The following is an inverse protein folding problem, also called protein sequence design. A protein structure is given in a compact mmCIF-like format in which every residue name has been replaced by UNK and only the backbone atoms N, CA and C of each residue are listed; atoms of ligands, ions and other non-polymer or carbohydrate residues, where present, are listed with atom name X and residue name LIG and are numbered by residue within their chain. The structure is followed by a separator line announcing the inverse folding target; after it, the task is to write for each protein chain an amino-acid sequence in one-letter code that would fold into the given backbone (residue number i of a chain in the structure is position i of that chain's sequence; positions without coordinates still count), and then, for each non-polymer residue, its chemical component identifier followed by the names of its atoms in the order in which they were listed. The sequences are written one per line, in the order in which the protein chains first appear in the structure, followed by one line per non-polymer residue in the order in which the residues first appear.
data_IF_760251153355
#
_entry.id   IF_760251153355
#
_cell.length_a   1.000
_cell.length_b   1.000
_cell.length_c   1.000
_cell.angle_alpha   90.00
_cell.angle_beta   90.00
_cell.angle_gamma   90.00
#
_symmetry.space_group_name_H-M   'P 1'
#
loop_
_entity.id
_entity.type
_entity.pdbx_description
1 polymer ?
#
# COMPACT_ATOMS: atom_id res chain seq x y z
N UNK A 1 53.87 34.67 8.28
CA UNK A 1 54.94 35.06 7.07
C UNK A 1 55.04 34.33 6.13
N UNK A 2 55.33 34.28 4.88
CA UNK A 2 55.59 35.46 3.62
C UNK A 2 54.42 35.10 2.70
N UNK A 3 54.44 36.05 1.66
CA UNK A 3 53.10 36.03 1.06
C UNK A 3 54.13 35.27 -0.43
N UNK A 4 52.98 35.36 -1.61
CA UNK A 4 52.89 35.50 -2.91
C UNK A 4 53.83 36.51 -3.38
N UNK A 5 53.52 36.97 -5.01
CA UNK A 5 52.60 36.17 -6.06
C UNK A 5 53.38 36.33 -7.40
N UNK A 6 53.22 35.62 -8.67
CA UNK A 6 51.87 36.37 -9.78
C UNK A 6 51.82 35.30 -10.66
N UNK A 7 51.02 35.82 -11.46
CA UNK A 7 50.63 35.49 -13.30
C UNK A 7 51.34 36.62 -13.45
N UNK A 8 52.39 36.48 -15.14
CA UNK A 8 51.67 37.41 -16.67
C UNK A 8 51.78 36.91 -17.74
N UNK A 9 51.11 37.07 -18.48
CA UNK A 9 50.60 36.56 -19.45
C UNK A 9 49.68 37.47 -20.91
N UNK A 10 50.26 38.29 -22.01
CA UNK A 10 49.90 39.22 -22.57
C UNK A 10 49.20 38.70 -24.17
N UNK A 11 47.99 38.63 -24.20
CA UNK A 11 47.57 39.20 -25.39
C UNK A 11 47.77 39.28 -26.67
N UNK A 12 46.90 38.84 -28.16
CA UNK A 12 46.99 39.71 -28.99
C UNK A 12 47.15 38.15 -29.91
N UNK A 13 46.19 37.97 -31.36
CA UNK A 13 45.67 38.89 -31.89
C UNK A 13 44.61 38.01 -32.61
N UNK A 14 43.24 39.28 -33.08
CA UNK A 14 42.77 39.40 -33.85
C UNK A 14 42.60 39.13 -35.33
N UNK A 15 41.75 38.42 -36.07
CA UNK A 15 40.93 38.38 -37.12
C UNK A 15 39.93 37.51 -37.86
N UNK A 16 38.98 37.83 -38.93
CA UNK A 16 37.84 37.33 -38.56
C UNK A 16 37.85 36.70 -39.93
N UNK A 17 36.94 35.57 -40.03
CA UNK A 17 36.36 34.59 -41.32
C UNK A 17 34.84 33.84 -41.19
N UNK A 18 34.10 33.98 -42.02
CA UNK A 18 32.73 33.22 -41.84
C UNK A 18 31.92 33.69 -43.38
N UNK A 19 31.23 33.04 -44.42
CA UNK A 19 30.46 31.99 -43.53
C UNK A 19 30.59 30.15 -44.92
N UNK A 20 28.99 30.12 -44.29
CA UNK A 20 28.76 29.19 -45.35
C UNK A 20 29.14 27.21 -45.65
N UNK A 21 28.51 26.35 -45.59
CA UNK A 21 26.79 26.00 -45.41
C UNK A 21 26.41 24.84 -45.92
N UNK A 22 25.73 24.02 -45.60
CA UNK A 22 25.42 22.64 -46.35
C UNK A 22 27.07 21.15 -46.05
N UNK A 23 26.92 20.06 -45.97
CA UNK A 23 25.52 19.17 -45.92
C UNK A 23 25.87 17.90 -46.25
N UNK A 24 24.96 16.93 -46.27
CA UNK A 24 25.10 15.23 -46.50
C UNK A 24 25.57 14.71 -45.68
N UNK A 25 25.02 13.40 -45.62
CA UNK A 25 24.79 12.34 -44.69
C UNK A 25 25.95 11.37 -44.78
N UNK A 26 27.07 10.38 -44.02
CA UNK A 26 27.60 9.53 -43.97
C UNK A 26 26.76 8.20 -43.15
N UNK A 27 26.87 6.93 -43.72
CA UNK A 27 25.95 5.77 -43.31
C UNK A 27 26.78 4.89 -43.55
N UNK A 28 27.80 5.14 -42.10
CA UNK A 28 29.00 4.08 -42.32
C UNK A 28 28.62 3.43 -40.56
N UNK A 29 27.80 1.96 -41.55
CA UNK A 29 27.31 0.99 -39.92
C UNK A 29 29.16 0.26 -38.98
N UNK A 30 29.14 0.11 -37.86
CA UNK A 30 29.85 -0.43 -37.43
C UNK A 30 29.24 -1.33 -36.03
N UNK A 31 29.89 -2.45 -36.07
CA UNK A 31 29.25 -3.75 -35.38
C UNK A 31 29.65 -3.55 -33.68
N UNK A 32 29.29 -2.48 -33.18
CA UNK A 32 29.53 -2.53 -31.68
C UNK A 32 28.68 -3.54 -30.77
N UNK A 33 29.27 -4.60 -30.79
CA UNK A 33 28.66 -5.66 -29.92
C UNK A 33 28.78 -4.91 -28.27
N UNK A 34 28.53 -4.63 -27.60
CA UNK A 34 28.49 -4.43 -25.85
C UNK A 34 27.59 -4.60 -25.41
N UNK A 35 27.41 -5.14 -24.22
CA UNK A 35 27.03 -5.66 -23.20
C UNK A 35 25.92 -4.38 -22.58
N UNK A 36 24.31 -5.05 -22.36
CA UNK A 36 23.61 -4.17 -21.63
C UNK A 36 24.44 -3.29 -20.10
N UNK A 37 24.37 -2.10 -20.17
CA UNK A 37 24.73 -1.29 -19.04
C UNK A 37 23.52 -0.78 -18.66
N UNK A 38 23.04 -0.99 -17.31
CA UNK A 38 21.56 -0.18 -17.17
C UNK A 38 22.23 1.32 -16.46
N UNK A 39 21.73 1.79 -17.70
CA UNK A 39 21.49 2.75 -17.89
C UNK A 39 20.47 3.61 -17.65
N UNK A 40 20.25 4.57 -16.63
CA UNK A 40 19.43 4.91 -16.31
C UNK A 40 18.69 5.65 -17.23
N UNK A 41 17.36 6.28 -17.16
CA UNK A 41 17.08 7.26 -18.44
C UNK A 41 17.13 8.18 -17.97
N UNK A 42 17.24 9.22 -19.42
CA UNK A 42 17.64 10.57 -18.92
C UNK A 42 16.55 11.28 -18.65
N UNK A 43 16.93 12.09 -17.36
CA UNK A 43 16.21 12.62 -16.61
C UNK A 43 14.96 13.65 -17.95
N UNK A 44 13.60 13.19 -17.44
CA UNK A 44 12.35 14.16 -18.03
C UNK A 44 12.15 15.38 -17.38
N UNK A 45 11.57 16.20 -17.60
CA UNK A 45 11.65 17.65 -17.34
C UNK A 45 10.81 17.91 -16.42
N UNK A 46 9.60 16.71 -16.52
CA UNK A 46 9.30 16.32 -14.89
C UNK A 46 10.05 15.12 -14.13
N UNK A 47 10.26 15.46 -13.00
CA UNK A 47 10.37 14.37 -11.57
C UNK A 47 9.14 13.29 -11.56
N UNK A 48 9.62 12.16 -11.88
CA UNK A 48 8.57 10.51 -12.31
C UNK A 48 9.04 10.20 -10.54
N UNK A 49 8.28 10.48 -10.13
CA UNK A 49 7.64 10.02 -8.68
C UNK A 49 8.05 8.39 -8.33
N UNK A 50 9.01 7.96 -7.67
CA UNK A 50 9.43 6.28 -7.63
C UNK A 50 8.59 5.75 -6.00
N UNK A 51 7.84 4.83 -6.32
CA UNK A 51 7.00 3.91 -5.28
C UNK A 51 8.31 2.64 -5.38
N UNK A 52 9.05 2.39 -3.88
CA UNK A 52 9.86 0.86 -3.91
C UNK A 52 8.13 0.38 -2.86
N UNK A 53 8.37 -1.44 -4.10
CA UNK A 53 7.35 -2.27 -3.30
C UNK A 53 8.20 -3.47 -3.30
N UNK A 54 7.35 -4.10 -2.45
CA UNK A 54 7.85 -5.69 -2.18
C UNK A 54 8.38 -6.57 -3.16
N UNK A 55 8.96 -6.79 -3.91
CA UNK A 55 9.45 -7.52 -4.69
C UNK A 55 9.02 -9.76 -5.11
N UNK A 56 9.24 -10.01 -3.40
CA UNK A 56 8.64 -11.33 -3.62
C UNK A 56 8.15 -11.50 -2.56
N UNK A 57 7.38 -12.88 -2.35
CA UNK A 57 7.12 -13.20 -1.09
C UNK A 57 5.46 -12.82 -0.63
N UNK A 58 5.18 -12.82 0.50
CA UNK A 58 3.31 -12.65 1.25
C UNK A 58 3.10 -11.10 0.71
N UNK A 59 4.13 -10.06 0.59
CA UNK A 59 3.51 -8.67 0.43
C UNK A 59 3.56 -8.42 -1.11
N UNK A 60 3.50 -9.19 -1.67
CA UNK A 60 4.19 -8.61 -3.21
C UNK A 60 2.81 -8.37 -4.24
N UNK A 61 1.94 -9.54 -4.12
CA UNK A 61 0.78 -9.69 -4.66
C UNK A 61 -0.47 -8.77 -4.10
N UNK A 62 -0.28 -8.89 -2.73
CA UNK A 62 -1.03 -7.60 -2.25
C UNK A 62 -0.95 -6.37 -3.11
N UNK A 63 0.51 -5.99 -2.64
CA UNK A 63 0.85 -4.79 -3.09
C UNK A 63 1.07 -4.08 -4.71
N UNK A 64 0.97 -5.22 -5.35
CA UNK A 64 0.54 -5.11 -6.71
C UNK A 64 -0.61 -4.81 -6.63
N UNK A 65 -1.83 -5.65 -6.18
CA UNK A 65 -3.16 -5.86 -6.59
C UNK A 65 -3.70 -4.10 -5.69
N UNK A 66 -3.01 -3.53 -4.73
CA UNK A 66 -3.37 -2.24 -4.67
C UNK A 66 -2.70 -1.19 -5.20
N UNK A 67 -2.15 -1.22 -6.09
CA UNK A 67 -1.06 -0.35 -7.39
C UNK A 67 -2.32 -1.11 -8.19
N UNK A 68 -2.56 -1.55 -9.25
CA UNK A 68 -3.88 -2.13 -9.85
C UNK A 68 -5.21 -1.44 -9.65
N UNK A 69 -5.85 -1.59 -8.42
CA UNK A 69 -6.94 -1.11 -7.76
C UNK A 69 -6.98 0.09 -7.73
N UNK A 70 -5.81 1.00 -7.56
CA UNK A 70 -5.47 2.40 -7.48
C UNK A 70 -5.62 3.03 -8.44
N UNK A 71 -5.53 2.08 -9.64
CA UNK A 71 -5.44 2.87 -11.02
C UNK A 71 -3.53 3.32 -11.64
N UNK A 72 -2.52 2.66 -10.55
CA UNK A 72 -1.81 2.30 -11.20
C UNK A 72 -1.19 1.40 -11.95
N UNK A 73 -1.63 1.08 -12.34
CA UNK A 73 -1.69 -0.32 -13.40
C UNK A 73 -0.08 -0.78 -14.05
N UNK A 74 1.01 -1.40 -13.67
CA UNK A 74 2.09 -1.61 -13.80
C UNK A 74 1.91 -2.28 -15.02
N UNK A 75 2.84 -1.79 -16.00
CA UNK A 75 3.28 -2.37 -17.64
C UNK A 75 3.97 -3.33 -17.31
N UNK A 76 3.85 -4.66 -18.54
CA UNK A 76 4.21 -5.69 -18.50
C UNK A 76 5.71 -5.74 -18.87
N UNK A 77 6.91 -5.15 -18.05
CA UNK A 77 8.19 -5.26 -18.02
C UNK A 77 8.54 -7.01 -18.55
N UNK A 78 9.22 -7.31 -19.28
CA UNK A 78 10.28 -8.86 -19.67
C UNK A 78 10.92 -9.16 -18.14
N UNK A 79 10.86 -10.38 -18.00
CA UNK A 79 11.09 -10.85 -16.78
C UNK A 79 12.78 -10.46 -15.87
N UNK A 80 12.71 -9.98 -15.16
CA UNK A 80 13.79 -9.72 -13.96
C UNK A 80 13.78 -8.17 -14.25
N UNK A 81 13.42 -7.27 -14.62
CA UNK A 81 13.37 -5.71 -14.90
C UNK A 81 13.03 -5.35 -13.21
N UNK A 82 13.73 -4.90 -11.84
CA UNK A 82 13.81 -4.05 -11.07
C UNK A 82 12.96 -3.22 -11.18
N UNK A 83 12.53 -2.19 -12.34
CA UNK A 83 11.73 -1.49 -12.35
C UNK A 83 11.04 -1.23 -13.46
N UNK A 84 9.61 -0.62 -13.39
CA UNK A 84 8.48 -0.63 -14.49
C UNK A 84 7.79 0.79 -14.45
N UNK A 85 7.34 0.97 -15.23
CA UNK A 85 6.40 1.94 -15.49
C UNK A 85 5.04 1.77 -15.36
N UNK A 86 4.43 2.65 -14.97
CA UNK A 86 2.77 2.45 -14.90
C UNK A 86 2.04 3.06 -15.43
N UNK A 87 0.97 3.35 -15.65
CA UNK A 87 -0.51 3.84 -16.54
C UNK A 87 -0.33 5.63 -16.39
N UNK A 88 0.41 5.66 -15.40
CA UNK A 88 0.44 6.97 -15.28
C UNK A 88 1.87 7.58 -15.16
N UNK A 89 2.58 8.29 -16.27
CA UNK A 89 3.79 8.60 -16.98
C UNK A 89 4.73 9.35 -15.45
N UNK A 90 3.94 9.90 -14.72
CA UNK A 90 4.81 10.33 -13.65
C UNK A 90 5.01 9.59 -12.90
N UNK A 91 4.77 8.36 -12.28
CA UNK A 91 4.71 7.28 -11.48
C UNK A 91 5.43 5.67 -12.06
N UNK A 92 6.76 5.75 -11.39
CA UNK A 92 7.53 4.61 -11.45
C UNK A 92 7.43 3.50 -10.68
N UNK A 93 7.93 2.29 -10.68
CA UNK A 93 7.40 1.22 -9.40
C UNK A 93 8.95 0.51 -9.33
N UNK A 94 9.43 0.23 -7.77
CA UNK A 94 10.52 -0.20 -8.14
C UNK A 94 10.80 -1.71 -6.96
N UNK A 95 10.86 -2.91 -7.90
CA UNK A 95 10.50 -3.74 -7.31
C UNK A 95 12.11 -4.28 -6.25
N UNK A 96 12.36 -4.22 -4.64
CA UNK A 96 12.91 -4.31 -3.97
C UNK A 96 12.54 -5.51 -2.73
N UNK A 97 13.52 -5.76 -1.68
CA UNK A 97 13.22 -6.98 -0.81
C UNK A 97 12.59 -5.79 0.38
N UNK A 98 11.60 -6.52 1.26
CA UNK A 98 10.45 -5.29 2.27
C UNK A 98 11.91 -5.10 3.11
N UNK A 99 12.86 -5.67 3.64
CA UNK A 99 13.53 -4.97 4.58
C UNK A 99 14.54 -3.92 3.47
N UNK A 100 14.90 -4.26 2.67
CA UNK A 100 15.41 -2.66 2.04
C UNK A 100 15.05 -1.62 1.72
N UNK A 101 13.54 -1.24 1.67
CA UNK A 101 12.95 -0.36 1.45
C UNK A 101 12.86 0.67 1.73
N UNK A 102 12.91 0.66 3.36
CA UNK A 102 13.06 1.84 3.91
C UNK A 102 14.18 2.75 3.91
N UNK A 103 15.25 2.05 3.44
CA UNK A 103 16.51 2.65 3.05
C UNK A 103 16.15 3.31 1.78
N UNK A 104 16.13 2.47 0.72
CA UNK A 104 15.47 3.25 -0.71
C UNK A 104 14.81 5.06 -0.35
N UNK A 105 13.95 5.02 0.72
CA UNK A 105 13.17 5.74 0.99
C UNK A 105 13.99 6.91 1.40
N UNK A 106 14.31 6.40 1.85
CA UNK A 106 15.32 7.57 3.26
C UNK A 106 16.28 8.35 2.16
N UNK A 107 17.29 7.33 1.35
CA UNK A 107 18.49 7.39 0.68
C UNK A 107 18.15 8.44 -0.70
N UNK A 108 16.71 8.13 -0.66
CA UNK A 108 16.39 9.51 -1.97
C UNK A 108 15.91 8.45 -3.70
N UNK A 109 16.02 7.17 -3.00
CA UNK A 109 15.91 6.14 -4.24
C UNK A 109 14.52 5.92 -4.79
N UNK A 110 13.90 5.92 -3.59
CA UNK A 110 12.66 6.27 -3.61
C UNK A 110 11.54 7.56 -3.33
N UNK A 111 10.58 7.75 -3.30
CA UNK A 111 10.21 8.60 -3.14
C UNK A 111 8.91 8.33 -1.75
N UNK A 112 8.16 7.25 -2.22
CA UNK A 112 7.29 6.41 -1.25
C UNK A 112 7.97 5.04 -0.89
N UNK A 113 7.26 4.16 0.09
CA UNK A 113 7.89 2.96 0.07
C UNK A 113 6.75 2.00 0.77
N UNK A 114 6.26 0.87 0.56
CA UNK A 114 5.52 -0.17 0.88
C UNK A 114 6.19 -1.12 1.35
N UNK A 115 6.19 -1.57 2.74
CA UNK A 115 6.63 -2.47 3.60
C UNK A 115 6.10 -2.27 4.71
N UNK A 116 6.30 -3.48 6.14
CA UNK A 116 6.14 -3.87 7.35
C UNK A 116 6.11 -2.93 8.09
N UNK A 117 5.47 -2.47 9.33
CA UNK A 117 6.00 -1.54 10.48
C UNK A 117 7.30 -2.51 10.76
N UNK A 118 7.32 -4.25 10.87
CA UNK A 118 8.35 -4.49 11.52
C UNK A 118 9.62 -4.60 10.78
N UNK A 119 9.91 -4.12 9.11
CA UNK A 119 10.97 -3.57 8.58
C UNK A 119 11.43 -2.02 8.66
N UNK A 120 10.43 -1.60 9.11
CA UNK A 120 10.73 -0.09 8.94
C UNK A 120 11.45 0.22 10.75
N UNK A 121 10.97 -0.39 11.20
CA UNK A 121 11.34 -0.35 12.71
C UNK A 121 12.98 -0.94 13.00
N UNK A 122 12.70 -1.99 12.34
CA UNK A 122 14.32 -2.68 12.59
C UNK A 122 15.46 -1.99 11.75
N UNK A 123 14.46 -1.78 10.45
CA UNK A 123 16.21 -0.25 9.93
C UNK A 123 16.29 1.14 10.70
N UNK A 124 15.68 1.29 11.50
CA UNK A 124 15.41 2.36 12.64
C UNK A 124 15.11 3.74 12.09
N UNK A 125 14.29 3.98 10.52
CA UNK A 125 14.17 4.79 9.79
C UNK A 125 13.39 5.73 10.45
N UNK A 126 12.08 5.10 11.26
CA UNK A 126 10.77 5.72 12.20
C UNK A 126 10.53 5.64 13.37
N UNK A 127 10.56 7.01 13.79
CA UNK A 127 10.34 7.25 15.58
C UNK A 127 9.76 6.36 16.05
N UNK A 128 10.33 5.64 17.47
CA UNK A 128 10.02 4.96 18.34
C UNK A 128 8.83 5.57 19.07
N UNK A 129 7.71 4.76 19.69
CA UNK A 129 6.48 5.14 20.24
C UNK A 129 7.12 5.81 21.42
N UNK A 130 8.51 5.50 22.00
CA UNK A 130 9.18 5.84 23.05
C UNK A 130 10.16 7.26 22.98
N UNK A 131 10.20 7.58 21.75
CA UNK A 131 11.17 8.41 21.29
C UNK A 131 10.89 10.06 21.72
N UNK A 132 12.42 10.59 22.22
CA UNK A 132 12.04 12.34 22.45
C UNK A 132 11.16 12.65 21.57
N UNK A 133 10.85 13.96 21.84
CA UNK A 133 9.93 14.56 20.78
C UNK A 133 10.64 15.92 19.91
N UNK A 134 12.29 15.91 20.39
CA UNK A 134 12.73 16.00 19.60
C UNK A 134 13.88 15.17 18.67
N UNK A 135 13.38 14.18 18.42
CA UNK A 135 13.47 12.52 17.55
C UNK A 135 13.37 12.98 16.31
N UNK A 136 13.38 13.89 15.28
CA UNK A 136 13.31 13.31 14.12
C UNK A 136 13.85 12.56 13.27
N UNK A 137 12.44 11.65 12.61
CA UNK A 137 12.23 10.83 11.98
C UNK A 137 12.89 10.61 9.70
N UNK A 138 13.91 9.91 9.75
CA UNK A 138 13.71 9.72 8.22
C UNK A 138 12.88 9.01 7.23
N UNK A 139 12.02 8.92 7.83
CA UNK A 139 10.52 8.60 7.17
C UNK A 139 9.14 8.93 7.99
N UNK A 140 8.10 9.36 7.44
CA UNK A 140 6.89 9.42 7.90
C UNK A 140 6.02 8.15 7.67
N UNK A 141 5.14 7.84 8.43
CA UNK A 141 3.97 7.12 7.98
C UNK A 141 3.14 8.05 7.68
N UNK A 142 2.01 7.39 6.01
CA UNK A 142 1.30 8.14 5.28
C UNK A 142 -0.26 7.19 5.72
N UNK A 143 -0.14 6.28 5.78
CA UNK A 143 -1.44 5.33 5.42
C UNK A 143 -0.86 3.93 5.92
N UNK A 144 -1.92 2.98 6.90
CA UNK A 144 -2.40 1.63 7.35
C UNK A 144 -2.80 1.02 6.03
N UNK A 145 -2.47 -0.24 5.41
CA UNK A 145 -2.60 -0.39 4.31
C UNK A 145 -3.97 -1.69 4.52
N UNK A 146 -3.85 -2.38 5.34
CA UNK A 146 -4.93 -3.04 5.82
C UNK A 146 -4.63 -4.54 5.73
N UNK A 147 -3.65 -4.77 5.15
CA UNK A 147 -3.30 -6.21 5.07
C UNK A 147 -1.48 -6.30 5.38
N UNK A 148 -1.60 -7.72 5.26
CA UNK A 148 -0.06 -8.36 6.03
C UNK A 148 0.23 -8.37 7.50
N UNK A 149 -0.85 -8.50 7.58
CA UNK A 149 -0.60 -8.66 9.91
C UNK A 149 -0.13 -9.66 10.11
N UNK A 150 0.74 -9.06 10.93
CA UNK A 150 1.12 -10.36 12.03
C UNK A 150 1.82 -9.83 13.40
N UNK A 151 2.20 -10.84 13.98
CA UNK A 151 3.13 -9.73 15.35
C UNK A 151 4.63 -10.71 15.56
N UNK A 152 6.09 -9.42 15.64
CA UNK A 152 6.85 -9.95 16.58
C UNK A 152 6.47 -10.62 18.13
N UNK A 153 6.75 -11.28 18.13
CA UNK A 153 6.68 -11.82 20.14
C UNK A 153 7.87 -12.82 19.63
N UNK A 154 8.01 -12.81 21.50
CA UNK A 154 8.98 -13.20 22.46
C UNK A 154 8.79 -15.13 22.50
N UNK A 155 9.39 -15.90 22.13
CA UNK A 155 8.96 -17.63 22.22
C UNK A 155 10.00 -18.07 22.69
N UNK A 156 9.42 -19.40 23.56
CA UNK A 156 10.74 -20.11 24.13
C UNK A 156 10.19 -21.76 24.53
N UNK A 157 10.42 -22.58 24.65
CA UNK A 157 10.29 -24.06 24.64
C UNK A 157 9.10 -24.29 25.06
N UNK A 158 8.37 -25.06 24.75
CA UNK A 158 7.23 -25.70 25.51
C UNK A 158 7.65 -26.50 27.19
N UNK A 159 7.27 -26.34 27.59
CA UNK A 159 7.59 -26.86 29.29
C UNK A 159 9.28 -26.66 29.64
N UNK A 160 9.93 -25.94 29.09
CA UNK A 160 11.06 -25.24 29.69
C UNK A 160 10.76 -24.22 30.66
N UNK A 161 12.14 -23.75 31.68
CA UNK A 161 11.69 -22.71 32.90
C UNK A 161 11.09 -21.41 32.48
N UNK A 162 11.35 -21.09 30.84
CA UNK A 162 11.22 -19.54 30.95
C UNK A 162 9.29 -19.58 30.42
N UNK A 163 9.02 -18.74 31.64
CA UNK A 163 7.54 -18.31 31.10
C UNK A 163 6.96 -16.68 31.09
N UNK A 164 8.08 -16.20 31.82
CA UNK A 164 7.99 -14.63 31.66
C UNK A 164 9.26 -14.18 30.98
N UNK A 165 9.44 -12.55 30.40
CA UNK A 165 10.21 -12.27 30.16
C UNK A 165 11.93 -12.07 30.95
N UNK A 166 11.38 -11.39 32.54
CA UNK A 166 12.49 -12.01 33.48
C UNK A 166 12.78 -13.33 33.89
N UNK A 167 12.46 -14.15 33.39
CA UNK A 167 13.08 -15.29 33.33
C UNK A 167 14.24 -15.36 32.30
N UNK A 168 14.25 -14.63 31.83
CA UNK A 168 15.88 -14.39 30.45
C UNK A 168 17.01 -13.54 31.02
N UNK A 169 16.74 -13.11 31.99
CA UNK A 169 17.99 -12.31 32.50
C UNK A 169 19.39 -12.86 32.63
N UNK A 170 19.99 -12.48 31.85
CA UNK A 170 21.41 -13.07 31.44
C UNK A 170 21.36 -14.41 30.23
N UNK A 171 20.13 -14.32 30.14
CA UNK A 171 20.14 -15.19 28.62
C UNK A 171 19.96 -14.87 27.36
N UNK A 172 19.99 -15.89 26.23
CA UNK A 172 20.61 -15.40 25.10
C UNK A 172 19.46 -15.55 24.41
N UNK A 173 19.15 -14.51 23.47
CA UNK A 173 17.93 -14.60 22.63
C UNK A 173 18.35 -14.32 21.09
N UNK A 174 17.88 -15.86 20.33
CA UNK A 174 17.81 -15.27 18.73
C UNK A 174 17.23 -14.57 17.66
N UNK A 175 17.23 -14.08 16.75
CA UNK A 175 16.25 -12.92 16.17
C UNK A 175 16.92 -12.39 14.87
N UNK A 176 15.82 -12.43 14.01
CA UNK A 176 16.13 -11.65 12.42
C UNK A 176 15.87 -10.17 12.90
N UNK A 177 15.31 -9.79 14.00
CA UNK A 177 15.09 -7.92 13.82
C UNK A 177 15.92 -8.06 15.27
N UNK A 178 17.18 -7.69 15.27
CA UNK A 178 18.11 -7.40 16.42
C UNK A 178 18.07 -5.98 17.69
N UNK A 179 17.25 -5.21 16.40
CA UNK A 179 17.31 -3.65 16.86
C UNK A 179 16.00 -3.69 17.50
N UNK A 180 15.17 -3.86 17.15
CA UNK A 180 12.91 -3.87 17.97
C UNK A 180 13.19 -5.04 19.58
N UNK A 181 14.16 -6.38 18.97
CA UNK A 181 14.57 -6.73 20.04
C UNK A 181 15.09 -6.35 21.35
N UNK A 182 16.53 -5.84 21.29
CA UNK A 182 17.48 -5.03 21.64
C UNK A 182 16.49 -3.73 22.87
N UNK A 183 15.54 -2.88 22.00
CA UNK A 183 14.81 -2.21 22.01
C UNK A 183 13.24 -2.87 23.37
N UNK A 184 13.14 -3.67 22.55
CA UNK A 184 12.11 -4.11 23.89
C UNK A 184 12.82 -4.67 25.48
N UNK A 185 13.73 -5.66 25.17
CA UNK A 185 14.64 -5.96 26.90
C UNK A 185 15.14 -4.59 27.46
N UNK A 186 15.36 -3.37 26.57
CA UNK A 186 15.79 -2.26 27.27
C UNK A 186 14.23 -1.52 27.94
N UNK A 187 13.40 -1.65 27.46
CA UNK A 187 12.24 -1.38 28.16
C UNK A 187 11.19 -1.92 29.10
N UNK A 188 11.78 -3.23 29.25
CA UNK A 188 11.71 -4.17 30.24
C UNK A 188 12.45 -3.99 31.23
N UNK A 189 13.63 -3.66 31.05
CA UNK A 189 14.59 -3.31 32.15
C UNK A 189 15.45 -5.13 32.07
N UNK A 190 15.38 -6.18 31.21
CA UNK A 190 15.90 -7.28 31.81
C UNK A 190 17.41 -7.09 30.80
N UNK A 191 18.81 -7.77 30.83
CA UNK A 191 20.26 -8.03 30.45
C UNK A 191 19.99 -9.06 29.82
N UNK A 192 19.88 -8.93 28.49
CA UNK A 192 20.17 -10.53 27.71
C UNK A 192 20.97 -10.52 26.41
N UNK A 193 21.64 -11.40 25.82
CA UNK A 193 22.90 -11.45 24.55
C UNK A 193 21.88 -12.09 23.65
N UNK A 194 21.80 -10.65 22.87
CA UNK A 194 20.72 -10.65 21.36
C UNK A 194 21.72 -11.09 20.05
N UNK A 195 21.26 -12.25 20.13
CA UNK A 195 22.11 -13.00 18.68
C UNK A 195 21.21 -12.97 17.32
N UNK A 196 22.22 -11.98 16.23
CA UNK A 196 21.48 -12.05 15.15
C UNK A 196 21.23 -12.74 14.30
N UNK A 197 20.70 -13.66 13.50
CA UNK A 197 20.35 -14.92 12.89
C UNK A 197 19.87 -14.56 11.32
N UNK A 198 19.89 -15.14 10.43
CA UNK A 198 19.53 -15.39 8.80
C UNK A 198 19.06 -16.37 8.43
N UNK A 199 17.80 -16.61 8.75
CA UNK A 199 16.57 -17.75 8.42
C UNK A 199 16.62 -18.84 9.66
N UNK A 200 15.32 -19.56 9.65
CA UNK A 200 15.51 -20.62 10.91
C UNK A 200 15.34 -20.43 11.75
N UNK A 201 15.63 -19.37 12.67
CA UNK A 201 15.21 -19.04 13.69
C UNK A 201 14.39 -19.70 14.83
N UNK A 202 13.54 -20.72 14.25
CA UNK A 202 12.60 -21.67 15.54
C UNK A 202 13.26 -22.76 15.67
N UNK A 203 14.17 -22.87 14.86
CA UNK A 203 15.40 -24.03 15.49
C UNK A 203 16.69 -24.04 16.44
N UNK A 204 17.07 -22.15 16.75
CA UNK A 204 17.77 -22.11 17.66
C UNK A 204 17.77 -22.63 19.22
N UNK A 205 16.65 -22.73 19.59
CA UNK A 205 16.78 -23.59 20.88
C UNK A 205 17.28 -24.88 21.00
N UNK A 206 16.37 -25.49 20.17
CA UNK A 206 16.81 -27.27 19.72
C UNK A 206 18.25 -27.21 19.41
N UNK A 207 19.11 -26.42 19.24
CA UNK A 207 20.75 -26.88 18.39
C UNK A 207 21.03 -25.74 20.00
N UNK A 208 21.10 -25.67 21.18
CA UNK A 208 21.74 -24.83 22.23
C UNK A 208 22.30 -23.68 21.95
N UNK A 209 21.55 -23.11 20.74
CA UNK A 209 22.12 -21.69 20.60
C UNK A 209 21.82 -20.35 21.00
N UNK A 210 20.36 -20.31 21.28
CA UNK A 210 19.58 -19.57 21.99
C UNK A 210 18.70 -20.17 23.09
N UNK A 211 18.44 -19.63 24.79
CA UNK A 211 17.44 -19.59 25.37
C UNK A 211 15.76 -19.25 24.77
N UNK A 212 15.91 -18.33 24.05
CA UNK A 212 14.41 -18.09 23.30
C UNK A 212 14.83 -16.98 21.85
N UNK A 213 13.45 -17.05 21.40
CA UNK A 213 13.66 -16.30 20.46
C UNK A 213 12.84 -15.35 20.04
N UNK A 214 12.63 -14.53 19.32
CA UNK A 214 12.40 -13.12 18.79
C UNK A 214 11.94 -13.51 17.02
N UNK A 215 10.77 -13.70 16.80
CA UNK A 215 10.42 -13.74 15.43
C UNK A 215 8.91 -13.70 14.72
N UNK A 216 8.75 -13.32 13.80
CA UNK A 216 7.68 -13.07 13.05
C UNK A 216 6.89 -14.61 13.41
N UNK A 217 5.70 -14.06 13.96
CA UNK A 217 4.15 -15.28 13.85
C UNK A 217 3.12 -14.26 13.01
N UNK A 218 2.08 -14.89 11.84
CA UNK A 218 0.81 -14.27 11.51
C UNK A 218 -0.20 -15.81 12.41
N UNK A 219 -0.02 -17.20 12.05
CA UNK A 219 -0.73 -18.08 12.63
C UNK A 219 -0.32 -18.83 13.60
N UNK A 220 0.53 -18.77 14.42
CA UNK A 220 1.46 -19.54 15.56
C UNK A 220 1.76 -20.83 15.29
N UNK A 221 1.72 -20.82 13.72
CA UNK A 221 2.08 -22.57 12.78
C UNK A 221 3.32 -23.20 13.08
N UNK A 222 4.18 -22.17 12.71
CA UNK A 222 5.58 -21.95 12.75
C UNK A 222 6.26 -22.38 14.59
N UNK A 223 5.98 -21.66 15.38
CA UNK A 223 6.15 -21.79 16.54
C UNK A 223 5.38 -22.93 17.51
N UNK A 224 3.93 -23.76 16.88
CA UNK A 224 3.60 -24.63 17.35
C UNK A 224 4.24 -26.07 17.14
N UNK A 225 4.87 -25.91 15.44
CA UNK A 225 5.50 -27.33 14.82
C UNK A 225 6.47 -27.52 15.52
N UNK A 226 7.50 -26.06 16.14
CA UNK A 226 8.99 -26.38 16.84
C UNK A 226 8.46 -26.99 18.53
N UNK A 227 7.50 -26.67 18.85
CA UNK A 227 7.07 -26.72 20.62
C UNK A 227 7.63 -24.91 20.97
N UNK A 228 7.77 -24.15 20.68
CA UNK A 228 7.87 -22.99 21.21
C UNK A 228 6.47 -21.91 21.54
N UNK A 229 6.57 -21.69 22.93
CA UNK A 229 4.99 -20.90 23.37
C UNK A 229 5.40 -19.52 23.40
N UNK A 230 4.64 -18.61 22.90
CA UNK A 230 4.59 -17.54 23.00
C UNK A 230 4.85 -17.28 24.76
N UNK A 231 5.68 -16.10 25.29
CA UNK A 231 6.11 -15.35 26.10
C UNK A 231 5.56 -14.24 26.35
N UNK A 232 5.63 -13.26 25.51
CA UNK A 232 4.96 -11.70 25.54
C UNK A 232 4.77 -11.45 23.50
N UNK A 233 4.30 -10.50 23.80
CA UNK A 233 4.25 -9.64 22.01
C UNK A 233 5.51 -8.42 22.59
N UNK A 234 5.90 -8.38 21.03
CA UNK A 234 7.03 -7.31 21.05
C UNK A 234 6.70 -6.50 20.16
N UNK A 235 5.89 -6.70 19.11
CA UNK A 235 5.46 -5.29 18.28
C UNK A 235 4.39 -6.13 17.40
N UNK A 236 3.07 -5.44 17.43
CA UNK A 236 2.16 -5.35 16.31
C UNK A 236 2.50 -4.69 14.62
N UNK A 237 1.90 -5.14 13.72
CA UNK A 237 2.96 -5.07 12.53
C UNK A 237 2.12 -5.19 11.78
N UNK A 238 1.76 -4.44 10.55
CA UNK A 238 1.14 -4.56 9.27
C UNK A 238 1.60 -3.79 8.15
N UNK A 239 1.02 -4.13 6.60
CA UNK A 239 1.71 -3.12 6.06
C UNK A 239 1.54 -1.51 6.20
N UNK A 240 2.40 -1.04 5.94
CA UNK A 240 1.63 0.99 5.51
C UNK A 240 2.69 1.19 4.18
N UNK A 241 2.79 2.42 4.17
CA UNK A 241 2.95 3.52 3.00
C UNK A 241 4.06 4.55 4.14
N UNK A 242 4.99 4.43 3.53
CA UNK A 242 6.08 5.32 4.09
C UNK A 242 6.62 6.42 3.26
N UNK A 243 6.89 7.92 3.54
CA UNK A 243 7.28 8.40 3.11
C UNK A 243 8.87 9.54 3.58
N UNK A 244 9.59 10.14 2.76
CA UNK A 244 10.39 11.56 3.48
C UNK A 244 9.36 12.22 3.75
N UNK A 245 9.93 13.42 4.93
CA UNK A 245 9.08 14.23 5.26
C UNK A 245 9.54 15.71 4.47
N UNK A 246 10.45 15.57 3.20
CA UNK A 246 10.49 16.42 1.80
C UNK A 246 9.64 16.41 1.01
N UNK A 247 8.73 15.17 0.72
CA UNK A 247 8.32 15.07 -0.35
C UNK A 247 6.56 14.88 0.02
N UNK A 248 6.06 15.13 1.81
CA UNK A 248 4.71 14.92 1.89
C UNK A 248 3.66 15.31 1.17
N UNK A 249 4.18 16.96 0.93
CA UNK A 249 3.53 17.77 0.35
C UNK A 249 3.63 17.94 -1.28
N UNK A 250 4.39 16.63 -2.32
CA UNK A 250 4.38 16.67 -3.75
C UNK A 250 2.94 16.56 -4.04
N UNK A 251 2.43 16.75 -4.82
CA UNK A 251 1.15 16.60 -5.33
C UNK A 251 0.70 15.17 -5.91
N UNK A 252 1.87 14.80 -6.54
CA UNK A 252 1.98 13.33 -6.55
C UNK A 252 1.57 12.22 -5.55
N UNK A 253 2.63 12.49 -4.61
CA UNK A 253 2.75 11.99 -3.12
C UNK A 253 0.82 11.93 -2.95
N UNK A 254 0.30 12.63 -2.28
CA UNK A 254 -1.14 13.17 -1.92
C UNK A 254 -1.80 12.36 -3.30
N UNK A 255 -1.80 12.80 -4.12
CA UNK A 255 -2.43 11.44 -5.28
C UNK A 255 -2.59 10.43 -4.88
N UNK A 256 -1.35 9.72 -5.13
CA UNK A 256 -1.24 8.48 -4.66
C UNK A 256 -1.62 7.67 -3.62
N UNK A 257 -1.46 8.42 -2.15
CA UNK A 257 -1.95 8.27 -0.88
C UNK A 257 -3.45 8.00 -0.98
N UNK A 258 -4.50 9.29 -1.54
CA UNK A 258 -5.89 9.35 -1.65
C UNK A 258 -6.08 8.06 -2.45
N UNK A 259 -5.54 7.74 -3.47
CA UNK A 259 -5.91 6.74 -4.41
C UNK A 259 -5.69 5.32 -3.23
N UNK A 260 -4.84 5.03 -2.63
CA UNK A 260 -4.76 3.76 -2.00
C UNK A 260 -5.66 3.82 -0.63
N UNK A 261 -5.54 5.15 -0.02
CA UNK A 261 -6.90 5.45 0.80
C UNK A 261 -7.98 5.21 0.33
N UNK A 262 -8.51 5.58 -0.86
CA UNK A 262 -9.56 4.89 -1.59
C UNK A 262 -10.24 3.86 -1.58
N UNK A 263 -8.80 2.86 -2.11
CA UNK A 263 -9.13 1.45 -2.12
C UNK A 263 -9.36 0.45 -0.68
N UNK A 264 -8.57 1.23 0.24
CA UNK A 264 -8.68 0.74 1.50
C UNK A 264 -10.04 1.21 1.59
N UNK A 265 -11.13 1.59 1.90
CA UNK A 265 -12.33 2.12 1.98
C UNK A 265 -13.06 1.55 1.35
N UNK A 266 -13.06 1.07 -0.08
CA UNK A 266 -13.94 -0.02 -0.55
C UNK A 266 -13.98 -1.37 -0.15
N UNK A 267 -12.91 -1.93 0.45
CA UNK A 267 -12.49 -3.07 0.60
C UNK A 267 -13.27 -3.52 1.69
N UNK A 268 -13.41 -5.03 1.72
CA UNK A 268 -14.65 -5.27 2.60
C UNK A 268 -16.07 -4.70 1.86
N UNK A 269 -16.31 -4.12 1.00
CA UNK A 269 -17.64 -3.16 0.60
C UNK A 269 -18.45 -4.06 -0.61
N UNK A 270 -19.43 -3.61 -0.72
CA UNK A 270 -20.07 -3.79 -1.56
C UNK A 270 -21.30 -3.07 -2.48
N UNK A 271 -21.54 -2.98 -3.67
CA UNK A 271 -22.48 -1.99 -3.98
C UNK A 271 -23.78 -3.12 -4.71
N UNK A 272 -25.12 -2.68 -4.08
CA UNK A 272 -26.37 -3.44 -3.99
C UNK A 272 -27.06 -2.41 -5.40
N UNK A 273 -27.82 -2.94 -5.96
CA UNK A 273 -28.86 -2.39 -7.01
C UNK A 273 -29.97 -3.09 -7.03
N UNK A 274 -31.48 -2.94 -6.47
CA UNK A 274 -32.77 -3.57 -6.24
C UNK A 274 -33.33 -3.35 -6.97
N UNK A 275 -35.10 -3.62 -7.23
CA UNK A 275 -36.18 -3.24 -7.74
C UNK A 275 -36.31 -3.71 -6.38
N UNK A 276 -37.78 -2.53 -5.57
CA UNK A 276 -38.46 -2.18 -4.42
C UNK A 276 -39.54 -1.96 -4.69
N UNK A 277 -40.62 -2.46 -3.85
CA UNK A 277 -41.96 -1.84 -3.81
C UNK A 277 -42.10 -0.45 -3.26
N UNK A 278 -42.50 0.38 -3.82
CA UNK A 278 -42.42 2.07 -3.23
C UNK A 278 -42.96 1.62 -1.56
N UNK A 279 -44.22 1.02 -1.15
CA UNK A 279 -44.55 1.11 -0.31
C UNK A 279 -43.98 0.33 1.14
N UNK A 280 -42.82 -0.49 0.44
CA UNK A 280 -41.88 -1.01 1.70
C UNK A 280 -40.32 -0.33 1.71
N UNK A 281 -40.16 0.81 1.48
CA UNK A 281 -38.87 1.75 1.47
C UNK A 281 -38.56 1.97 2.48
N UNK A 282 -39.54 2.10 3.67
CA UNK A 282 -39.29 1.74 5.05
C UNK A 282 -38.56 0.87 5.62
N UNK A 283 -39.24 -0.32 5.04
CA UNK A 283 -38.79 -1.28 5.79
C UNK A 283 -37.48 -2.02 4.61
N UNK A 284 -37.31 -1.52 4.22
CA UNK A 284 -35.69 -1.56 3.42
C UNK A 284 -34.65 -0.89 3.50
N UNK A 285 -35.36 0.65 3.91
CA UNK A 285 -33.62 1.13 4.48
C UNK A 285 -33.61 0.98 6.28
N UNK A 286 -34.45 -0.11 6.84
CA UNK A 286 -34.26 -0.72 8.17
C UNK A 286 -33.02 -1.59 7.69
N UNK A 287 -32.87 -2.48 6.39
CA UNK A 287 -32.10 -3.48 6.31
C UNK A 287 -31.07 -2.88 5.60
N UNK A 288 -31.17 -1.93 4.54
CA UNK A 288 -29.78 -1.28 3.87
C UNK A 288 -30.09 0.38 4.15
N UNK A 289 -29.19 0.81 5.29
CA UNK A 289 -28.91 1.97 6.13
C UNK A 289 -27.90 2.86 4.48
N UNK A 290 -27.31 1.82 4.14
CA UNK A 290 -25.93 2.53 2.68
C UNK A 290 -25.12 3.64 3.82
N UNK A 291 -24.20 4.42 3.30
CA UNK A 291 -23.55 5.24 4.15
C UNK A 291 -24.49 6.48 4.25
N UNK A 292 -25.01 7.27 3.80
CA UNK A 292 -25.96 8.57 3.99
C UNK A 292 -27.32 8.12 3.86
N UNK A 293 -27.82 7.08 3.72
CA UNK A 293 -29.06 6.47 3.03
C UNK A 293 -28.87 5.70 1.91
N UNK A 294 -29.67 4.59 1.36
CA UNK A 294 -29.83 4.03 0.25
C UNK A 294 -30.77 5.46 -1.31
N UNK A 295 -29.99 5.25 -2.12
CA UNK A 295 -30.24 5.97 -3.21
C UNK A 295 -31.38 5.31 -3.69
N UNK A 296 -32.41 6.33 -3.75
CA UNK A 296 -34.03 5.36 -4.49
C UNK A 296 -34.57 6.34 -5.95
N UNK A 297 -34.28 5.46 -7.19
CA UNK A 297 -35.41 6.60 -7.98
C UNK A 297 -35.77 5.86 -8.74
N UNK A 298 -37.01 6.46 -9.83
CA UNK A 298 -38.37 5.98 -10.23
C UNK A 298 -37.95 5.45 -11.45
N UNK A 299 -38.51 4.07 -11.59
CA UNK A 299 -38.39 3.01 -12.40
C UNK A 299 -39.56 3.77 -13.86
N UNK A 300 -38.57 3.71 -14.97
CA UNK A 300 -39.66 4.23 -15.83
C UNK A 300 -40.75 2.89 -16.28
N UNK A 301 -41.93 3.05 -15.80
CA UNK A 301 -43.07 2.15 -16.35
C UNK A 301 -43.36 1.89 -18.12
N UNK A 302 -43.08 0.82 -18.58
CA UNK A 302 -43.25 0.67 -20.15
C UNK A 302 -44.99 0.69 -20.43
N UNK A 303 -45.65 0.17 -18.82
CA UNK A 303 -46.88 0.41 -19.61
C UNK A 303 -47.56 1.56 -19.53
N UNK A 304 -46.82 2.51 -18.85
CA UNK A 304 -47.70 4.16 -19.12
C UNK A 304 -47.09 4.49 -19.84
N UNK A 305 -45.48 4.19 -21.06
CA UNK A 305 -45.30 5.13 -21.91
C UNK A 305 -46.71 4.56 -23.21
N UNK A 306 -46.64 3.76 -23.24
CA UNK A 306 -48.25 3.07 -24.42
C UNK A 306 -49.39 3.74 -24.43
N UNK A 307 -49.70 3.97 -22.79
CA UNK A 307 -50.81 5.11 -22.19
C UNK A 307 -50.77 6.46 -23.31
N UNK A 308 -49.24 6.68 -22.62
CA UNK A 308 -48.87 8.38 -23.29
C UNK A 308 -49.04 8.31 -24.57
N UNK A 309 -48.12 7.52 -25.46
CA UNK A 309 -48.70 7.13 -27.07
C UNK A 309 -49.97 7.46 -27.55
N UNK A 310 -51.15 7.05 -27.38
CA UNK A 310 -52.05 6.90 -27.71
C UNK A 310 -53.29 7.94 -27.05
N UNK A 311 -52.48 8.34 -26.12
CA UNK A 311 -53.59 9.45 -25.49
C UNK A 311 -52.92 10.76 -26.03
N UNK A 312 -52.21 11.62 -26.91
CA UNK A 312 -52.19 12.69 -27.91
C UNK A 312 -53.05 13.01 -28.34
N UNK A 313 -54.26 13.38 -27.67
CA UNK A 313 -54.98 13.94 -28.50
C UNK A 313 -56.38 14.53 -26.97
N UNK A 314 -55.94 15.20 -25.82
CA UNK A 314 -56.33 16.09 -25.36
C UNK A 314 -55.26 17.15 -24.45
N UNK A 315 -55.42 17.91 -24.07
CA UNK A 315 -54.46 18.57 -23.55
C UNK A 315 -54.56 19.48 -22.08
N UNK A 316 -53.68 20.36 -21.51
CA UNK A 316 -53.80 21.28 -20.56
C UNK A 316 -53.13 20.38 -19.01
N UNK A 317 -51.69 20.53 -19.03
CA UNK A 317 -51.57 21.08 -17.07
C UNK A 317 -51.32 19.74 -15.70
N UNK A 318 -50.77 19.16 -16.20
CA UNK A 318 -49.75 18.81 -14.56
C UNK A 318 -48.77 18.28 -15.08
N UNK A 319 -47.96 18.45 -14.17
CA UNK A 319 -46.92 17.57 -13.86
C UNK A 319 -47.37 16.11 -13.22
N UNK A 320 -47.39 15.06 -13.68
CA UNK A 320 -47.26 13.35 -13.53
C UNK A 320 -46.59 13.31 -12.44
N UNK A 321 -47.02 12.93 -10.92
CA UNK A 321 -46.26 12.26 -9.98
C UNK A 321 -46.32 11.05 -10.76
N UNK A 322 -45.20 10.53 -10.99
CA UNK A 322 -44.52 8.69 -11.44
C UNK A 322 -44.97 7.99 -9.88
N UNK A 323 -46.42 8.10 -9.85
CA UNK A 323 -47.21 6.28 -9.46
C UNK A 323 -46.34 5.66 -9.95
N UNK A 324 -44.93 5.02 -10.09
CA UNK A 324 -44.28 3.84 -10.15
C UNK A 324 -44.39 3.14 -8.88
N UNK A 325 -45.07 1.76 -8.63
CA UNK A 325 -45.53 0.91 -7.93
C UNK A 325 -43.96 0.66 -7.48
N UNK A 326 -42.70 0.57 -8.20
CA UNK A 326 -41.42 -0.40 -7.95
C UNK A 326 -40.59 0.98 -8.06
N UNK A 327 -39.74 0.93 -7.59
CA UNK A 327 -38.76 2.07 -7.87
C UNK A 327 -37.12 0.88 -7.60
N UNK A 328 -36.37 1.55 -8.35
CA UNK A 328 -34.88 1.35 -8.17
C UNK A 328 -34.08 1.94 -6.71
N UNK A 329 -33.84 0.94 -6.02
CA UNK A 329 -32.67 1.05 -4.40
C UNK A 329 -31.54 0.61 -4.63
N UNK A 330 -30.29 1.52 -4.46
CA UNK A 330 -29.25 1.01 -4.34
C UNK A 330 -28.60 1.91 -3.13
N UNK A 331 -27.67 0.72 -2.61
CA UNK A 331 -26.74 1.19 -1.55
C UNK A 331 -25.43 0.68 -1.49
N UNK A 332 -24.75 0.96 -1.04
CA UNK A 332 -23.26 0.17 -0.33
C UNK A 332 -23.84 -0.73 0.91
N UNK A 333 -22.81 -2.03 1.18
CA UNK A 333 -23.14 -2.80 2.33
C UNK A 333 -21.66 -3.33 2.48
N UNK A 334 -21.55 -3.80 3.62
CA UNK A 334 -20.78 -4.55 3.95
C UNK A 334 -20.42 -5.69 3.42
N UNK A 335 -19.18 -6.35 2.73
CA UNK A 335 -19.37 -7.82 2.31
C UNK A 335 -19.89 -8.94 3.01
N UNK A 336 -19.49 -9.07 4.22
CA UNK A 336 -20.12 -10.20 5.64
C UNK A 336 -21.25 -10.52 5.46
N UNK A 337 -22.60 -8.85 5.17
CA UNK A 337 -23.56 -9.19 5.29
C UNK A 337 -24.35 -9.63 4.30
N UNK A 338 -24.45 -9.52 3.11
CA UNK A 338 -24.56 -9.43 2.17
C UNK A 338 -25.43 -11.06 1.95
N UNK A 339 -25.11 -11.93 2.23
CA UNK A 339 -25.61 -12.66 2.28
C UNK A 339 -26.88 -13.02 3.16
N UNK A 340 -27.16 -12.13 4.21
CA UNK A 340 -27.86 -12.00 4.83
C UNK A 340 -28.96 -10.89 4.66
N UNK A 341 -27.99 -9.92 4.05
CA UNK A 341 -29.22 -8.67 2.98
C UNK A 341 -29.71 -9.40 2.45
N UNK A 342 -29.32 -9.86 1.28
CA UNK A 342 -30.28 -10.51 -0.10
C UNK A 342 -31.09 -11.11 0.18
N UNK A 343 -31.05 -11.84 1.93
CA UNK A 343 -32.09 -12.75 1.97
C UNK A 343 -33.51 -12.06 3.01
N UNK A 344 -33.19 -10.92 3.78
CA UNK A 344 -34.18 -10.23 4.47
C UNK A 344 -34.76 -8.99 3.30
N UNK A 345 -33.77 -8.97 2.40
CA UNK A 345 -34.20 -7.73 1.11
C UNK A 345 -35.37 -8.42 0.37
N UNK A 346 -35.54 -9.97 0.25
CA UNK A 346 -36.49 -10.82 -0.41
C UNK A 346 -37.55 -10.96 0.01
N UNK A 347 -37.59 -10.90 1.45
CA UNK A 347 -38.56 -11.13 2.43
C UNK A 347 -39.32 -9.71 2.57
N UNK A 348 -38.83 -8.46 2.25
CA UNK A 348 -39.23 -6.80 2.29
C UNK A 348 -39.69 -6.84 0.95
N UNK A 349 -40.14 -8.14 -0.18
CA UNK A 349 -40.16 -8.16 -1.84
C UNK A 349 -39.32 -7.38 -2.50
N UNK A 350 -37.80 -6.86 -2.36
CA UNK A 350 -36.72 -6.64 -3.33
C UNK A 350 -37.04 -7.62 -4.50
N UNK A 351 -36.34 -7.28 -5.61
CA UNK A 351 -36.34 -8.45 -6.65
C UNK A 351 -35.20 -7.86 -7.63
N UNK A 352 -34.75 -8.49 -8.52
CA UNK A 352 -33.35 -7.91 -9.31
C UNK A 352 -32.16 -7.82 -8.88
N UNK A 353 -32.13 -8.19 -7.43
CA UNK A 353 -30.68 -7.41 -7.03
C UNK A 353 -29.36 -7.86 -7.03
N UNK A 354 -29.14 -7.36 -8.10
CA UNK A 354 -27.89 -7.26 -8.29
C UNK A 354 -26.40 -6.82 -7.12
N UNK A 355 -25.74 -7.35 -7.00
CA UNK A 355 -23.82 -7.34 -6.42
C UNK A 355 -22.92 -7.03 -7.53
N UNK A 356 -22.37 -5.91 -7.56
CA UNK A 356 -21.42 -5.56 -7.72
C UNK A 356 -20.26 -4.87 -6.55
N UNK A 357 -18.99 -5.39 -6.86
CA UNK A 357 -17.79 -5.31 -6.49
C UNK A 357 -17.14 -3.50 -6.33
N UNK A 358 -16.81 -2.80 -5.39
CA UNK A 358 -16.67 -1.48 -5.30
C UNK A 358 -14.99 -1.58 -5.49
N UNK A 359 -14.06 -1.17 -6.75
CA UNK A 359 -12.66 -1.17 -6.83
C UNK A 359 -12.21 0.12 -5.82
N UNK A 360 -12.70 1.17 -5.26
CA UNK A 360 -12.50 2.41 -4.77
C UNK A 360 -13.53 3.32 -4.16
N UNK A 361 -13.47 3.84 -3.44
CA UNK A 361 -14.71 4.56 -2.59
C UNK A 361 -13.87 6.36 -2.24
N UNK A 362 -14.27 7.04 -2.98
CA UNK A 362 -14.02 8.09 -1.99
C UNK A 362 -14.17 9.03 -0.76
N UNK A 363 -14.25 9.37 0.15
CA UNK A 363 -15.00 9.88 0.99
C UNK A 363 -14.62 11.81 1.45
#
# INVERSE_FOLDING_TARGET
MTKFPRRDSRDHRVTAGTPAVNGEEDITADRGHKLGRNTFPPPSQLRRMRIAVPNKGRLHEPTVELLERAGLHVEETADRQLYADTADPAVTVLFVRAADIPEYVRDGAADLGVTGLDQARESGTVSRPDAPADEEADLVELLELGYGSCRLVLAAPEGGDISAVEDLEGGTVATEFPSITREFFARKRVETDVVTVTGATELTPHVEMADAIVDITSTGTTLQVNRLAVVDEVLSSSVRLFARPDVIDDPKVRQTRTAFESVIAADGKRYLMMNAPRDRLAEVRDVIPGLDGPTVMDIANPAQQTAADDSRRTASDGVGENDAETVAVHAVVDEGDVFTTISALKEKGATGILVTEIERLVE
#
